data_IF_815835792442
#
_entry.id   IF_815835792442
#
_cell.length_a   1.000
_cell.length_b   1.000
_cell.length_c   1.000
_cell.angle_alpha   90.00
_cell.angle_beta   90.00
_cell.angle_gamma   90.00
#
_symmetry.space_group_name_H-M   'P 1'
#
loop_
_entity.id
_entity.type
_entity.pdbx_description
1 polymer ?
#
# COMPACT_ATOMS: atom_id res chain seq x y z
N UNK A 1 3.10 -6.13 -30.86
CA UNK A 1 2.58 -4.99 -29.35
C UNK A 1 3.35 -6.06 -28.30
N UNK A 2 4.16 -5.94 -27.98
CA UNK A 2 4.47 -6.93 -26.69
C UNK A 2 4.88 -6.02 -25.35
N UNK A 3 3.80 -5.90 -24.53
CA UNK A 3 3.81 -5.67 -23.25
C UNK A 3 3.09 -6.78 -22.41
N UNK A 4 3.81 -7.48 -21.33
CA UNK A 4 3.44 -8.40 -20.45
C UNK A 4 3.33 -7.31 -19.14
N UNK A 5 2.51 -7.98 -18.34
CA UNK A 5 2.48 -7.69 -16.60
C UNK A 5 3.77 -7.16 -16.47
N UNK A 6 4.07 -5.70 -15.90
CA UNK A 6 5.26 -5.31 -15.15
C UNK A 6 5.97 -5.08 -16.26
N UNK A 7 6.19 -5.23 -17.47
CA UNK A 7 7.33 -4.48 -18.86
C UNK A 7 6.35 -2.91 -19.05
N UNK A 8 7.44 -1.85 -18.54
CA UNK A 8 6.80 -0.51 -19.18
C UNK A 8 6.79 -0.52 -20.20
N UNK A 9 5.94 0.05 -20.77
CA UNK A 9 5.18 0.16 -22.35
C UNK A 9 5.83 1.51 -23.04
N UNK A 10 6.91 2.26 -22.38
CA UNK A 10 7.37 3.15 -22.60
C UNK A 10 8.60 2.93 -23.37
N UNK A 11 9.38 3.25 -24.51
CA UNK A 11 10.32 3.33 -25.02
C UNK A 11 11.54 4.22 -24.12
N UNK A 12 12.50 3.00 -24.12
CA UNK A 12 13.95 3.03 -23.07
C UNK A 12 14.84 4.58 -23.22
N UNK A 13 14.27 5.22 -24.23
CA UNK A 13 14.71 6.68 -24.98
C UNK A 13 13.61 7.51 -23.28
N UNK A 14 12.27 7.43 -23.24
CA UNK A 14 11.70 8.08 -22.73
C UNK A 14 11.84 7.63 -21.14
N UNK A 15 11.87 6.50 -20.94
CA UNK A 15 12.49 6.11 -19.31
C UNK A 15 13.50 6.64 -18.99
N UNK A 16 14.70 7.02 -19.46
CA UNK A 16 15.96 7.80 -19.40
C UNK A 16 15.78 9.20 -19.16
N UNK A 17 14.44 10.06 -19.66
CA UNK A 17 14.69 11.09 -19.66
C UNK A 17 13.58 11.13 -18.04
N UNK A 18 12.72 10.39 -18.19
CA UNK A 18 11.91 10.75 -16.79
C UNK A 18 13.31 10.44 -15.95
N UNK A 19 14.00 9.24 -15.72
CA UNK A 19 14.41 9.15 -14.66
C UNK A 19 15.54 10.14 -14.04
N UNK A 20 16.38 10.52 -15.19
CA UNK A 20 17.30 11.78 -15.00
C UNK A 20 16.29 12.89 -14.48
N UNK A 21 15.64 13.30 -15.18
CA UNK A 21 14.26 14.65 -14.77
C UNK A 21 14.16 14.19 -12.96
N UNK A 22 13.62 13.54 -13.19
CA UNK A 22 12.61 13.01 -11.66
C UNK A 22 13.75 13.22 -10.68
N UNK A 23 14.55 13.04 -10.78
CA UNK A 23 16.37 12.91 -9.73
C UNK A 23 16.91 14.20 -9.74
N UNK A 24 16.97 15.16 -11.08
CA UNK A 24 17.02 16.38 -10.97
C UNK A 24 16.31 17.43 -10.95
N UNK A 25 14.84 17.22 -10.64
CA UNK A 25 13.60 18.13 -10.93
C UNK A 25 12.69 17.92 -10.18
N UNK A 26 12.27 16.72 -9.53
CA UNK A 26 11.55 16.51 -9.10
C UNK A 26 11.59 16.32 -7.13
N UNK A 27 12.75 14.53 -6.97
CA UNK A 27 13.11 14.46 -5.66
C UNK A 27 13.76 15.68 -5.12
N UNK A 28 13.76 16.69 -4.89
CA UNK A 28 14.67 17.83 -4.25
C UNK A 28 13.77 18.79 -3.73
N UNK A 29 14.22 19.49 -2.68
CA UNK A 29 13.47 20.08 -1.58
C UNK A 29 12.92 21.69 -1.63
N UNK A 30 12.75 21.89 -2.95
CA UNK A 30 12.28 22.44 -4.12
C UNK A 30 10.48 22.10 -4.30
N UNK A 31 10.78 21.14 -4.08
CA UNK A 31 8.86 20.32 -3.63
C UNK A 31 7.79 20.82 -5.05
N UNK A 32 8.73 20.65 -6.64
CA UNK A 32 7.96 20.82 -7.25
C UNK A 32 6.20 19.99 -7.78
N UNK A 33 5.91 20.72 -8.18
CA UNK A 33 4.14 19.68 -8.64
C UNK A 33 4.52 18.72 -9.48
N UNK A 34 3.57 18.14 -9.61
CA UNK A 34 3.54 16.84 -10.74
C UNK A 34 3.26 17.88 -12.38
N UNK A 35 2.33 18.64 -12.36
CA UNK A 35 2.21 19.33 -13.52
C UNK A 35 3.41 20.07 -13.70
N UNK A 36 4.26 20.92 -13.19
CA UNK A 36 5.50 21.36 -13.30
C UNK A 36 6.30 20.13 -14.01
N UNK A 37 6.50 19.20 -13.34
CA UNK A 37 7.44 17.92 -13.48
C UNK A 37 7.19 17.60 -14.92
N UNK A 38 5.93 17.21 -15.16
CA UNK A 38 5.45 17.08 -16.71
C UNK A 38 5.36 18.00 -17.73
N UNK A 39 5.47 19.03 -17.63
CA UNK A 39 5.76 20.16 -18.26
C UNK A 39 7.12 19.93 -19.07
N UNK A 40 7.92 19.95 -17.91
CA UNK A 40 9.51 19.58 -18.24
C UNK A 40 9.79 18.41 -19.18
N UNK A 41 9.30 17.09 -17.96
CA UNK A 41 9.15 15.93 -19.34
C UNK A 41 8.86 16.34 -20.89
N UNK A 42 7.87 17.16 -20.55
CA UNK A 42 7.65 17.39 -22.15
C UNK A 42 8.43 17.55 -23.27
N UNK A 43 8.44 19.05 -22.50
CA UNK A 43 9.58 19.79 -23.08
C UNK A 43 10.81 19.16 -23.52
N UNK A 44 11.39 17.71 -22.53
CA UNK A 44 12.78 17.01 -22.97
C UNK A 44 12.02 15.95 -24.68
N UNK A 45 11.39 15.57 -24.06
CA UNK A 45 10.56 14.92 -24.90
C UNK A 45 10.41 14.97 -26.82
N UNK A 46 9.56 16.69 -26.12
CA UNK A 46 9.75 17.30 -27.62
C UNK A 46 11.05 17.51 -28.38
N UNK A 47 11.95 17.92 -27.59
CA UNK A 47 12.96 18.34 -28.08
C UNK A 47 13.89 17.36 -28.65
N UNK A 48 13.64 16.15 -28.47
CA UNK A 48 14.34 14.85 -29.24
C UNK A 48 13.13 14.03 -29.90
N UNK A 49 11.80 14.58 -30.64
CA UNK A 49 11.16 14.39 -31.39
C UNK A 49 10.53 12.41 -30.73
N UNK A 50 10.39 13.01 -29.10
CA UNK A 50 9.46 11.47 -28.63
C UNK A 50 8.81 11.53 -28.06
N UNK A 51 7.52 10.45 -28.23
CA UNK A 51 6.22 10.84 -27.77
C UNK A 51 6.27 11.45 -26.44
N UNK A 52 5.88 12.15 -26.14
CA UNK A 52 5.36 12.74 -24.61
C UNK A 52 4.50 11.98 -23.57
N UNK A 53 5.14 11.05 -22.27
CA UNK A 53 4.50 10.32 -21.80
C UNK A 53 2.91 11.48 -21.11
N UNK A 54 1.68 10.27 -20.86
CA UNK A 54 0.66 10.99 -20.03
C UNK A 54 1.24 11.52 -18.73
N UNK A 55 0.41 12.20 -18.41
CA UNK A 55 0.19 12.53 -16.72
C UNK A 55 0.01 11.54 -15.91
N UNK A 56 -0.43 10.87 -15.88
CA UNK A 56 -0.66 9.64 -15.08
C UNK A 56 0.12 8.91 -15.31
N UNK A 57 1.04 8.48 -16.33
CA UNK A 57 1.96 7.99 -16.45
C UNK A 57 2.98 7.92 -15.63
N UNK A 58 3.57 9.28 -15.40
CA UNK A 58 4.52 9.95 -14.24
C UNK A 58 3.94 9.81 -13.30
N UNK A 59 2.50 10.20 -12.85
CA UNK A 59 1.73 9.90 -11.46
C UNK A 59 2.35 8.43 -11.03
N UNK A 60 1.90 7.53 -11.76
CA UNK A 60 2.56 6.31 -11.38
C UNK A 60 3.95 5.80 -11.01
N UNK A 61 4.84 6.35 -12.07
CA UNK A 61 6.18 6.05 -11.64
C UNK A 61 6.79 6.37 -10.17
N UNK A 62 5.74 7.65 -9.73
CA UNK A 62 6.19 8.87 -8.77
C UNK A 62 5.49 7.75 -7.76
N UNK A 63 4.23 7.67 -7.70
CA UNK A 63 3.84 6.41 -6.94
C UNK A 63 4.21 5.19 -6.46
N UNK A 64 5.21 4.53 -7.46
CA UNK A 64 6.23 3.42 -7.45
C UNK A 64 7.67 4.00 -6.63
N UNK A 65 7.96 4.56 -6.39
CA UNK A 65 9.10 5.21 -5.65
C UNK A 65 8.34 4.47 -4.49
N UNK A 66 10.23 4.62 -3.44
CA UNK A 66 10.03 4.13 -2.40
C UNK A 66 9.65 5.42 -1.55
N UNK A 67 8.58 5.64 -0.72
CA UNK A 67 8.33 6.57 -0.16
C UNK A 67 9.30 7.12 1.02
N UNK A 68 10.14 6.48 1.66
CA UNK A 68 11.04 6.84 2.63
C UNK A 68 12.12 7.58 2.03
N UNK A 69 12.54 7.22 0.91
CA UNK A 69 13.77 8.19 -0.09
C UNK A 69 13.22 9.38 -0.72
N UNK A 70 11.82 9.49 -1.64
CA UNK A 70 11.00 10.30 -1.37
C UNK A 70 10.81 11.38 -1.09
N UNK A 71 10.51 11.04 0.34
CA UNK A 71 9.94 11.90 1.13
C UNK A 71 11.43 12.73 2.52
N UNK A 72 12.33 11.39 2.55
CA UNK A 72 13.53 12.37 2.72
C UNK A 72 13.94 12.94 2.06
N UNK A 73 13.77 13.06 0.81
CA UNK A 73 14.72 14.22 -0.30
C UNK A 73 14.36 15.22 -0.63
N UNK A 74 12.50 14.95 -0.86
CA UNK A 74 11.85 16.60 -0.90
C UNK A 74 11.55 16.96 0.91
N UNK A 75 11.39 16.37 1.70
CA UNK A 75 10.97 16.83 3.19
C UNK A 75 11.84 16.89 3.90
N UNK A 76 12.87 16.37 3.80
CA UNK A 76 14.07 15.77 4.94
C UNK A 76 13.88 14.87 6.06
N UNK A 77 15.04 14.97 6.78
CA UNK A 77 15.00 13.82 7.30
C UNK A 77 13.90 13.66 8.94
N UNK A 78 13.71 14.78 9.10
CA UNK A 78 12.64 14.96 10.44
C UNK A 78 11.06 14.32 9.50
N UNK A 79 10.62 14.67 8.51
CA UNK A 79 9.47 14.53 7.91
C UNK A 79 9.70 12.98 7.05
N UNK A 80 10.73 12.13 7.02
CA UNK A 80 11.22 11.14 7.00
C UNK A 80 10.98 9.92 8.31
N UNK A 81 10.81 10.30 9.52
CA UNK A 81 11.26 9.83 10.52
C UNK A 81 9.92 9.01 10.61
N UNK A 82 8.41 9.30 10.45
CA UNK A 82 7.41 8.70 10.97
C UNK A 82 7.41 7.64 9.75
N UNK A 83 7.92 7.85 8.83
CA UNK A 83 8.16 6.62 7.92
C UNK A 83 8.80 5.34 7.85
N UNK A 84 10.08 5.81 9.23
CA UNK A 84 11.29 5.50 8.82
C UNK A 84 10.45 4.34 9.79
N UNK A 85 10.80 2.92 9.68
CA UNK A 85 10.54 1.53 10.22
C UNK A 85 11.57 1.36 11.27
N UNK A 86 11.12 1.15 12.82
CA UNK A 86 11.86 1.53 13.69
C UNK A 86 12.73 0.05 13.60
N UNK A 87 12.42 -0.81 12.83
CA UNK A 87 13.25 -2.18 12.27
C UNK A 87 13.93 -2.11 11.15
N UNK A 88 15.13 -2.35 10.86
CA UNK A 88 15.69 -2.73 9.64
C UNK A 88 14.38 -3.34 8.43
N UNK A 89 15.44 -3.63 7.32
CA UNK A 89 14.68 -4.60 6.64
C UNK A 89 14.15 -5.39 6.87
N UNK A 90 12.76 -5.69 7.30
CA UNK A 90 12.08 -7.34 7.48
C UNK A 90 12.57 -8.14 6.71
N UNK A 91 12.83 -9.81 7.09
CA UNK A 91 13.62 -10.35 6.48
C UNK A 91 12.51 -11.14 5.72
N UNK A 92 13.47 -11.54 4.61
CA UNK A 92 12.15 -11.44 3.46
C UNK A 92 11.66 -13.09 3.45
N UNK A 93 10.01 -12.84 3.32
CA UNK A 93 9.63 -14.18 3.80
C UNK A 93 9.48 -14.90 2.25
N UNK A 94 9.45 -16.52 2.31
CA UNK A 94 9.97 -16.75 1.15
C UNK A 94 9.13 -18.39 1.32
N UNK A 95 8.00 -18.95 2.24
CA UNK A 95 7.51 -19.82 1.83
C UNK A 95 5.91 -19.18 2.62
N UNK A 96 4.77 -20.10 2.28
CA UNK A 96 4.00 -20.02 3.05
C UNK A 96 3.50 -20.14 4.34
N UNK A 97 3.05 -19.82 5.34
CA UNK A 97 2.97 -19.47 6.77
C UNK A 97 4.23 -19.38 7.80
N UNK A 98 5.57 -19.19 7.18
CA UNK A 98 6.76 -18.46 7.21
C UNK A 98 6.50 -17.10 8.27
N UNK A 99 5.59 -16.52 8.27
CA UNK A 99 4.85 -15.62 8.43
C UNK A 99 3.40 -15.11 8.55
N UNK A 100 2.84 -15.30 9.90
CA UNK A 100 1.51 -14.56 9.71
C UNK A 100 1.47 -13.12 10.54
N UNK A 101 0.70 -12.06 10.21
CA UNK A 101 0.51 -10.61 10.57
C UNK A 101 -0.75 -11.02 11.30
N UNK A 102 -0.68 -9.89 12.51
CA UNK A 102 -2.33 -9.80 12.93
C UNK A 102 -2.37 -8.72 12.98
N UNK A 103 -3.57 -7.84 12.65
CA UNK A 103 -3.68 -6.36 13.11
C UNK A 103 -5.18 -6.28 12.96
N UNK A 104 -5.48 -5.05 13.76
CA UNK A 104 -6.73 -4.91 14.33
C UNK A 104 -7.02 -3.32 13.27
N UNK A 105 -8.34 -3.20 13.06
CA UNK A 105 -8.97 -2.08 12.08
C UNK A 105 -10.14 -1.62 12.90
N UNK A 106 -10.38 -0.35 12.96
CA UNK A 106 -11.84 0.27 13.45
C UNK A 106 -12.55 -0.08 11.59
N UNK A 107 -13.72 -0.71 11.29
CA UNK A 107 -14.18 -0.84 10.18
C UNK A 107 -15.06 0.36 10.33
N UNK A 108 -15.05 1.12 9.18
CA UNK A 108 -16.23 2.19 8.35
C UNK A 108 -17.79 2.15 8.27
N UNK A 109 -18.24 1.26 9.39
CA UNK A 109 -19.41 0.86 9.57
C UNK A 109 -20.25 1.14 10.94
N UNK A 110 -21.11 1.50 11.18
CA UNK A 110 -22.36 1.68 12.33
C UNK A 110 -22.93 0.50 12.43
N UNK A 111 -23.00 -0.68 13.22
CA UNK A 111 -23.44 -1.54 13.51
C UNK A 111 -25.10 -1.27 14.46
N UNK A 112 -25.72 -1.20 13.51
CA UNK A 112 -27.34 -1.17 14.75
C UNK A 112 -28.16 -2.18 15.55
N UNK A 113 -28.88 -2.28 16.07
CA UNK A 113 -29.26 -3.06 16.89
C UNK A 113 -30.97 -3.17 15.81
N UNK A 114 -31.00 -4.47 15.80
CA UNK A 114 -32.06 -5.48 15.32
C UNK A 114 -33.53 -4.92 15.16
N UNK A 115 -33.61 -4.53 16.42
CA UNK A 115 -35.78 -4.15 16.72
C UNK A 115 -35.15 -2.51 16.27
N UNK A 116 -34.66 -1.86 17.54
CA UNK A 116 -35.02 -0.34 17.49
C UNK A 116 -33.58 0.65 16.02
N UNK A 117 -33.47 -0.40 15.68
CA UNK A 117 -32.41 0.44 14.74
C UNK A 117 -31.22 1.51 15.01
N UNK A 118 -30.88 1.72 16.75
CA UNK A 118 -30.55 2.18 17.41
C UNK A 118 -28.94 2.23 16.79
N UNK A 119 -28.10 3.17 16.85
CA UNK A 119 -26.75 2.70 16.31
C UNK A 119 -26.11 1.96 17.55
N UNK A 120 -25.17 1.11 17.61
CA UNK A 120 -24.47 0.31 18.71
C UNK A 120 -22.97 0.59 18.57
N UNK A 121 -22.73 1.55 17.78
CA UNK A 121 -20.97 1.42 17.46
C UNK A 121 -20.42 1.22 16.58
N UNK A 122 -18.83 1.29 16.38
CA UNK A 122 -18.31 1.03 15.54
C UNK A 122 -17.88 -0.14 15.54
N UNK A 123 -17.38 -1.75 14.74
CA UNK A 123 -16.73 -2.68 15.30
C UNK A 123 -15.36 -2.44 14.80
N UNK A 124 -14.72 -3.29 15.73
CA UNK A 124 -13.09 -3.91 15.01
C UNK A 124 -13.19 -5.14 14.59
N UNK A 125 -12.22 -5.26 13.81
CA UNK A 125 -12.33 -6.20 12.85
C UNK A 125 -10.44 -6.79 13.26
N UNK A 126 -10.08 -7.84 13.37
CA UNK A 126 -9.16 -8.60 13.97
C UNK A 126 -8.67 -9.81 12.84
N UNK A 127 -7.99 -9.40 11.72
CA UNK A 127 -7.47 -10.34 10.63
C UNK A 127 -5.86 -11.14 10.88
N UNK A 128 -5.83 -12.31 10.83
CA UNK A 128 -4.48 -12.85 10.42
C UNK A 128 -4.53 -13.63 8.93
N UNK A 129 -3.24 -12.39 8.60
CA UNK A 129 -2.84 -12.30 7.06
C UNK A 129 -1.88 -13.27 7.15
N UNK A 130 -1.47 -14.32 5.90
CA UNK A 130 -0.21 -15.01 5.60
C UNK A 130 0.32 -14.01 4.83
N UNK A 131 1.91 -13.76 5.37
CA UNK A 131 2.39 -12.55 4.30
C UNK A 131 2.75 -12.84 3.26
N UNK A 132 3.18 -14.70 2.84
CA UNK A 132 3.87 -14.52 1.47
C UNK A 132 2.20 -14.88 0.19
N UNK A 133 1.33 -15.39 0.87
CA UNK A 133 0.28 -15.69 -0.30
C UNK A 133 -0.78 -14.54 0.06
N UNK A 134 -1.02 -14.10 1.14
CA UNK A 134 -2.21 -12.84 1.07
C UNK A 134 -2.81 -13.55 1.77
N UNK A 135 -3.13 -14.73 2.05
CA UNK A 135 -4.24 -15.30 2.44
C UNK A 135 -4.77 -14.74 3.22
N UNK A 136 -5.78 -14.64 3.90
CA UNK A 136 -6.69 -14.34 4.92
C UNK A 136 -6.90 -15.69 6.22
N UNK A 137 -6.16 -15.74 6.82
CA UNK A 137 -6.14 -17.38 7.31
C UNK A 137 -7.43 -17.25 8.58
N UNK A 138 -7.47 -16.22 8.72
CA UNK A 138 -8.85 -16.23 10.08
C UNK A 138 -8.99 -14.75 10.24
N UNK A 139 -10.04 -14.45 11.21
CA UNK A 139 -10.72 -12.89 11.63
C UNK A 139 -11.79 -12.88 12.79
N UNK A 140 -11.95 -11.88 13.18
CA UNK A 140 -12.88 -11.77 14.31
C UNK A 140 -13.62 -10.58 14.07
N UNK A 141 -14.47 -9.90 14.23
CA UNK A 141 -15.22 -8.94 14.26
C UNK A 141 -15.95 -9.13 15.56
N UNK A 142 -15.78 -7.85 16.11
CA UNK A 142 -16.42 -7.20 17.57
C UNK A 142 -16.50 -6.23 17.24
N UNK A 143 -17.63 -5.35 18.77
CA UNK A 143 -17.69 -4.42 18.57
C UNK A 143 -16.50 -3.80 20.03
N UNK A 144 -16.20 -4.75 20.82
CA UNK A 144 -15.05 -4.68 21.73
C UNK A 144 -13.61 -4.05 21.12
N UNK A 145 -12.75 -3.55 22.32
CA UNK A 145 -11.29 -3.05 21.50
C UNK A 145 -10.48 -4.22 21.08
N UNK A 146 -9.71 -3.84 20.71
CA UNK A 146 -8.45 -5.00 20.34
C UNK A 146 -8.11 -5.14 21.84
N UNK A 147 -7.62 -6.73 22.19
CA UNK A 147 -7.01 -6.90 22.90
C UNK A 147 -6.82 -8.82 22.63
N UNK A 148 -6.17 -9.44 23.76
CA UNK A 148 -5.63 -10.58 23.86
C UNK A 148 -6.80 -11.59 23.54
N UNK A 149 -7.93 -11.09 24.02
CA UNK A 149 -9.39 -11.97 23.56
C UNK A 149 -9.64 -11.79 22.40
N UNK A 150 -9.73 -10.88 21.60
CA UNK A 150 -9.52 -10.81 20.29
C UNK A 150 -8.59 -11.41 19.35
N UNK A 151 -7.05 -11.45 19.52
CA UNK A 151 -6.48 -12.45 18.92
C UNK A 151 -6.10 -13.51 19.23
N UNK A 152 -6.85 -14.18 20.43
CA UNK A 152 -7.31 -15.14 20.51
C UNK A 152 -7.90 -16.16 19.93
N UNK A 153 -9.01 -15.56 20.00
CA UNK A 153 -10.44 -16.05 18.47
C UNK A 153 -9.47 -16.04 17.45
N UNK A 154 -9.16 -15.06 17.18
CA UNK A 154 -8.59 -15.43 15.50
C UNK A 154 -7.35 -16.15 15.37
N UNK A 155 -6.63 -16.66 16.41
CA UNK A 155 -6.13 -18.14 16.35
C UNK A 155 -6.80 -18.84 16.45
N UNK A 156 -7.98 -19.20 16.99
CA UNK A 156 -8.71 -20.25 16.90
C UNK A 156 -9.29 -20.43 15.83
N UNK A 157 -9.56 -19.53 15.15
CA UNK A 157 -10.31 -19.35 13.89
C UNK A 157 -9.34 -19.66 12.74
N UNK A 158 -8.03 -19.44 12.99
CA UNK A 158 -6.56 -20.12 11.96
C UNK A 158 -7.11 -21.19 12.13
N UNK A 159 -6.62 -22.00 13.25
CA UNK A 159 -6.22 -23.30 13.61
C UNK A 159 -7.12 -24.45 13.07
N UNK A 160 -8.39 -24.12 13.62
CA UNK A 160 -9.97 -24.73 13.74
C UNK A 160 -10.42 -24.57 12.44
N UNK A 161 -10.82 -25.98 12.29
CA UNK A 161 -11.70 -26.37 11.37
C UNK A 161 -12.85 -25.26 10.75
N UNK A 162 -12.42 -24.99 9.43
CA UNK A 162 -13.83 -23.76 8.83
C UNK A 162 -15.01 -24.39 8.56
N UNK A 163 -15.66 -25.85 8.71
CA UNK A 163 -16.46 -26.50 8.03
C UNK A 163 -17.74 -25.80 8.75
N UNK A 164 -17.68 -26.08 10.16
CA UNK A 164 -18.86 -26.17 11.05
C UNK A 164 -19.30 -24.60 11.34
N UNK A 165 -18.22 -23.95 11.18
CA UNK A 165 -18.31 -22.19 10.61
C UNK A 165 -19.13 -21.83 8.97
N UNK A 166 -18.35 -22.26 7.95
CA UNK A 166 -18.99 -22.07 6.94
C UNK A 166 -20.62 -22.73 6.65
N UNK A 167 -21.13 -23.75 7.49
CA UNK A 167 -22.24 -24.10 7.29
C UNK A 167 -23.04 -23.58 8.04
N UNK A 168 -22.67 -22.75 9.09
CA UNK A 168 -23.56 -21.67 9.28
C UNK A 168 -23.80 -20.34 8.79
N UNK A 169 -23.40 -20.03 7.63
CA UNK A 169 -23.28 -19.00 6.80
C UNK A 169 -24.42 -19.14 5.85
#
# INVERSE_FOLDING_TARGET
SGGGKGKGRLPESVERIIRELLQKRFLTKQKRSLAAFHREVAQACKAQKLRVPARNTLALRIAGLDPLKATRRREGQDASRSLQGVGGEPPAVTAPLEQVQIDHTVIDLIVVDERDRQPIGRPYLTIAIDVFTRCVLGMVVTLEAPSSVSVGLCLVHVACDKRPWLEGL
#
